data_IF_945655600882
#
_entry.id   IF_945655600882
#
_cell.length_a   1.000
_cell.length_b   1.000
_cell.length_c   1.000
_cell.angle_alpha   90.00
_cell.angle_beta   90.00
_cell.angle_gamma   90.00
#
_symmetry.space_group_name_H-M   'P 1'
#
loop_
_entity.id
_entity.type
_entity.pdbx_description
1 polymer ?
#
# COMPACT_ATOMS: atom_id res chain seq x y z
N UNK A 1 -23.49 -10.05 11.72
CA UNK A 1 -24.62 -8.72 12.21
C UNK A 1 -23.97 -8.23 11.04
N UNK A 2 -25.06 -7.62 9.91
CA UNK A 2 -25.02 -6.16 8.98
C UNK A 2 -24.93 -5.28 10.00
N UNK A 3 -24.25 -4.18 10.10
CA UNK A 3 -24.31 -2.92 10.46
C UNK A 3 -25.51 -2.33 9.64
N UNK A 4 -26.78 -2.19 10.23
CA UNK A 4 -28.14 -1.11 9.57
C UNK A 4 -27.62 -0.11 8.61
N UNK A 5 -26.82 0.62 9.33
CA UNK A 5 -26.23 1.99 8.36
C UNK A 5 -25.17 1.25 6.87
N UNK A 6 -24.77 0.87 6.85
CA UNK A 6 -24.16 0.17 6.02
C UNK A 6 -25.12 -0.45 5.14
N UNK A 7 -25.96 -1.31 5.15
CA UNK A 7 -27.65 -1.93 4.43
C UNK A 7 -27.97 -0.64 4.20
N UNK A 8 -28.10 0.29 4.60
CA UNK A 8 -28.87 1.94 4.50
C UNK A 8 -28.36 2.15 3.53
N UNK A 9 -26.80 2.28 3.33
CA UNK A 9 -25.99 3.37 2.34
C UNK A 9 -25.89 2.55 1.40
N UNK A 10 -25.87 1.29 1.21
CA UNK A 10 -26.14 0.44 0.29
C UNK A 10 -27.19 0.48 -0.67
N UNK A 11 -28.22 0.25 -0.02
CA UNK A 11 -29.33 0.66 -0.19
C UNK A 11 -29.64 1.57 -1.75
N UNK A 12 -29.17 2.73 -1.19
CA UNK A 12 -29.57 4.05 -1.08
C UNK A 12 -28.27 3.91 -2.58
N UNK A 13 -27.13 3.57 -2.46
CA UNK A 13 -25.51 3.71 -3.77
C UNK A 13 -26.75 3.14 -4.76
N UNK A 14 -27.16 1.49 -4.69
CA UNK A 14 -27.44 0.92 -5.55
C UNK A 14 -28.80 1.38 -6.41
N UNK A 15 -29.75 2.04 -5.46
CA UNK A 15 -30.69 3.14 -6.20
C UNK A 15 -30.38 4.45 -7.00
N UNK A 16 -29.41 5.16 -6.21
CA UNK A 16 -28.88 5.60 -7.26
C UNK A 16 -27.55 5.60 -8.49
N UNK A 17 -27.14 4.34 -7.78
CA UNK A 17 -26.12 3.45 -9.35
C UNK A 17 -27.41 3.36 -10.60
N UNK A 18 -27.97 2.60 -10.70
CA UNK A 18 -29.09 2.06 -11.70
C UNK A 18 -29.75 2.84 -12.38
N UNK A 19 -29.89 4.14 -11.61
CA UNK A 19 -30.07 6.07 -12.08
C UNK A 19 -29.04 6.59 -12.82
N UNK A 20 -27.59 6.30 -12.18
CA UNK A 20 -26.24 6.72 -13.01
C UNK A 20 -25.72 5.93 -13.83
N UNK A 21 -26.22 5.07 -14.19
CA UNK A 21 -25.77 3.71 -15.33
C UNK A 21 -26.81 2.74 -15.69
N UNK A 22 -26.42 3.07 -16.81
CA UNK A 22 -25.55 2.96 -18.05
C UNK A 22 -25.92 4.44 -18.82
N UNK A 23 -24.59 5.14 -18.28
CA UNK A 23 -24.88 6.23 -19.47
C UNK A 23 -24.14 6.03 -21.09
N UNK A 24 -24.88 6.27 -21.93
CA UNK A 24 -24.54 6.07 -23.31
C UNK A 24 -24.64 7.37 -23.58
N UNK A 25 -23.42 7.83 -24.51
CA UNK A 25 -24.09 8.81 -25.86
C UNK A 25 -23.84 8.36 -27.04
N UNK A 26 -23.32 9.11 -28.35
CA UNK A 26 -22.54 8.40 -29.69
C UNK A 26 -21.60 8.27 -29.70
N UNK A 27 -20.30 8.08 -29.07
CA UNK A 27 -19.25 8.19 -28.56
C UNK A 27 -18.74 7.30 -27.30
N UNK A 28 -19.54 7.41 -26.56
CA UNK A 28 -18.82 6.84 -25.24
C UNK A 28 -20.04 6.01 -24.30
N UNK A 29 -19.79 5.08 -23.96
CA UNK A 29 -20.49 4.70 -23.11
C UNK A 29 -19.82 4.07 -21.74
N UNK A 30 -20.43 4.38 -20.95
CA UNK A 30 -20.10 4.43 -19.36
C UNK A 30 -21.08 3.62 -18.34
N UNK A 31 -20.12 2.33 -18.31
CA UNK A 31 -21.33 0.96 -18.09
C UNK A 31 -20.51 0.49 -16.33
N UNK A 32 -21.42 0.01 -15.46
CA UNK A 32 -21.09 -0.56 -14.58
C UNK A 32 -21.37 -1.82 -14.40
N UNK A 33 -20.81 -3.20 -14.38
CA UNK A 33 -21.12 -4.39 -15.09
C UNK A 33 -21.29 -5.10 -13.69
N UNK A 34 -20.61 -4.52 -12.26
CA UNK A 34 -21.35 -4.77 -11.04
C UNK A 34 -21.88 -4.06 -10.19
N UNK A 35 -22.71 -4.01 -9.37
CA UNK A 35 -23.01 -3.35 -8.61
C UNK A 35 -22.50 -2.85 -7.46
N UNK A 36 -22.05 -1.79 -6.78
CA UNK A 36 -21.75 -0.97 -5.57
C UNK A 36 -21.63 -1.97 -4.66
N UNK A 37 -20.55 -2.69 -3.96
CA UNK A 37 -20.66 -3.78 -3.06
C UNK A 37 -19.64 -3.17 -2.02
N UNK A 38 -19.89 -3.55 -0.31
CA UNK A 38 -19.06 -2.83 0.41
C UNK A 38 -17.62 -3.66 0.58
N UNK A 39 -16.75 -2.86 0.64
CA UNK A 39 -15.51 -3.42 0.69
C UNK A 39 -15.00 -3.16 2.23
N UNK A 40 -14.93 -4.15 3.66
CA UNK A 40 -14.59 -3.74 4.52
C UNK A 40 -12.55 -3.27 4.42
N UNK A 41 -12.79 -2.10 5.48
CA UNK A 41 -11.60 -0.89 5.35
C UNK A 41 -11.79 0.03 4.26
N UNK A 42 -12.92 0.10 3.29
CA UNK A 42 -12.55 0.90 2.00
C UNK A 42 -13.63 1.77 1.89
N UNK A 43 -14.87 0.86 2.12
CA UNK A 43 -16.30 1.58 2.14
C UNK A 43 -17.08 0.88 0.55
N UNK A 44 -18.30 1.78 0.51
CA UNK A 44 -18.64 1.11 -0.87
C UNK A 44 -17.72 1.19 -2.04
N UNK A 45 -17.16 0.38 -2.79
CA UNK A 45 -16.64 -0.19 -4.10
C UNK A 45 -17.76 -0.40 -5.33
N UNK A 46 -17.13 0.16 -6.24
CA UNK A 46 -17.80 -0.15 -7.59
C UNK A 46 -16.50 -0.28 -8.54
N UNK A 47 -17.18 -1.32 -9.64
CA UNK A 47 -16.23 -1.38 -10.96
C UNK A 47 -17.21 -0.22 -11.76
N UNK A 48 -16.35 0.46 -12.99
CA UNK A 48 -17.26 1.19 -14.10
C UNK A 48 -16.39 0.57 -15.00
N UNK A 49 -16.81 0.98 -16.13
CA UNK A 49 -15.79 0.77 -17.49
C UNK A 49 -16.12 1.37 -18.43
N UNK A 50 -15.64 2.25 -18.70
CA UNK A 50 -15.51 3.69 -19.58
C UNK A 50 -15.36 2.51 -21.30
N UNK A 51 -15.89 2.96 -22.16
CA UNK A 51 -15.96 2.04 -23.58
C UNK A 51 -16.51 3.42 -24.77
N UNK A 52 -16.14 3.18 -26.10
CA UNK A 52 -16.35 3.93 -26.95
C UNK A 52 -17.68 3.14 -27.54
N UNK A 53 -18.47 4.06 -27.49
CA UNK A 53 -20.04 3.47 -27.90
C UNK A 53 -20.31 2.24 -29.09
N UNK A 54 -19.44 2.75 -29.92
CA UNK A 54 -19.50 1.87 -31.44
C UNK A 54 -18.89 0.42 -31.42
N UNK A 55 -17.85 0.66 -30.88
CA UNK A 55 -16.49 -0.71 -30.48
C UNK A 55 -16.76 -1.53 -28.99
N UNK A 56 -17.53 -0.90 -28.28
CA UNK A 56 -17.80 -1.44 -26.91
C UNK A 56 -16.22 -1.79 -26.54
N UNK A 57 -15.14 -1.14 -26.78
CA UNK A 57 -13.56 -1.02 -26.59
C UNK A 57 -13.66 -0.02 -25.44
N UNK A 58 -12.78 -0.31 -24.08
CA UNK A 58 -12.30 0.40 -23.89
C UNK A 58 -11.95 0.38 -22.49
N UNK A 59 -11.52 1.04 -20.99
CA UNK A 59 -10.66 0.85 -20.35
C UNK A 59 -11.59 0.49 -19.03
N UNK A 60 -11.57 -0.79 -18.01
CA UNK A 60 -12.32 -0.71 -16.84
C UNK A 60 -11.62 -0.18 -15.64
N UNK A 61 -12.24 0.02 -14.62
CA UNK A 61 -11.51 0.44 -13.32
C UNK A 61 -12.62 0.39 -12.05
N UNK A 62 -11.93 0.11 -11.28
CA UNK A 62 -12.56 0.27 -9.87
C UNK A 62 -12.39 1.71 -9.17
N UNK A 63 -13.86 1.87 -8.64
CA UNK A 63 -13.92 3.45 -7.75
C UNK A 63 -14.43 3.08 -6.34
N UNK A 64 -13.67 3.63 -5.48
CA UNK A 64 -14.21 3.69 -4.12
C UNK A 64 -15.25 4.82 -4.23
N UNK A 65 -17.00 4.81 -3.99
CA UNK A 65 -17.89 5.54 -4.31
C UNK A 65 -18.02 6.24 -2.97
N UNK A 66 -18.33 5.26 -1.74
CA UNK A 66 -18.07 6.58 -0.29
C UNK A 66 -17.17 5.35 0.52
N UNK A 67 -16.35 6.20 1.24
CA UNK A 67 -15.65 5.76 1.92
C UNK A 67 -16.02 5.38 3.27
N UNK A 68 -15.86 4.51 4.54
CA UNK A 68 -16.33 4.15 5.48
C UNK A 68 -16.48 5.17 6.45
N UNK A 69 -15.56 6.23 6.75
CA UNK A 69 -15.93 7.81 6.91
C UNK A 69 -16.93 8.53 6.52
N UNK A 70 -17.29 8.31 5.78
CA UNK A 70 -18.44 9.06 4.92
C UNK A 70 -19.94 8.14 4.78
N UNK A 71 -20.14 6.99 5.26
CA UNK A 71 -21.12 6.39 5.80
C UNK A 71 -21.99 6.78 6.57
N UNK A 72 -22.05 8.08 7.07
CA UNK A 72 -23.09 8.63 7.91
C UNK A 72 -23.79 9.75 6.76
N UNK A 73 -23.36 10.23 5.82
CA UNK A 73 -23.91 11.04 4.65
C UNK A 73 -23.55 10.35 3.49
N UNK A 74 -24.25 9.27 3.09
CA UNK A 74 -24.09 8.49 1.99
C UNK A 74 -24.86 9.29 0.54
N UNK A 75 -26.06 9.94 0.68
CA UNK A 75 -26.80 10.92 -0.18
C UNK A 75 -25.68 11.40 -0.85
N UNK A 76 -24.94 12.47 0.13
CA UNK A 76 -24.56 13.65 -0.33
C UNK A 76 -23.23 13.38 -0.70
N UNK A 77 -22.88 12.43 -0.84
CA UNK A 77 -21.47 11.63 -1.68
C UNK A 77 -21.66 11.57 -3.20
N UNK A 78 -22.80 10.63 -3.00
CA UNK A 78 -23.70 10.08 -4.25
C UNK A 78 -24.21 11.42 -5.84
N UNK A 79 -24.46 12.32 -4.68
CA UNK A 79 -25.07 13.83 -5.28
C UNK A 79 -23.60 14.28 -5.96
N UNK A 80 -22.67 14.69 -4.85
CA UNK A 80 -21.33 15.01 -5.58
C UNK A 80 -20.87 14.23 -6.39
N UNK A 81 -21.07 12.70 -6.79
CA UNK A 81 -20.20 12.49 -7.30
C UNK A 81 -21.09 12.33 -9.13
N UNK A 82 -22.45 12.26 -9.00
CA UNK A 82 -22.89 12.39 -9.82
C UNK A 82 -22.80 13.70 -10.28
N UNK A 83 -22.79 14.88 -10.07
CA UNK A 83 -22.40 15.74 -10.59
C UNK A 83 -20.99 16.19 -11.10
N UNK A 84 -20.02 15.35 -10.61
CA UNK A 84 -18.61 15.42 -11.04
C UNK A 84 -18.74 14.41 -12.57
N UNK A 85 -19.28 13.33 -12.23
CA UNK A 85 -19.38 12.49 -13.82
C UNK A 85 -20.30 13.16 -14.91
N UNK A 86 -21.11 14.42 -14.09
CA UNK A 86 -21.74 15.23 -15.46
C UNK A 86 -20.32 16.37 -15.64
N UNK A 87 -19.75 16.79 -15.00
CA UNK A 87 -18.87 17.46 -15.19
C UNK A 87 -17.82 17.31 -16.23
N UNK A 88 -17.45 16.30 -16.24
CA UNK A 88 -16.73 15.54 -16.63
C UNK A 88 -17.15 14.84 -18.86
N UNK A 89 -18.87 14.43 -18.68
CA UNK A 89 -19.27 14.08 -19.42
C UNK A 89 -19.49 16.05 -20.41
N UNK A 90 -19.57 17.20 -19.84
CA UNK A 90 -19.58 17.99 -20.32
C UNK A 90 -18.19 18.71 -21.04
N UNK A 91 -17.07 17.88 -20.34
CA UNK A 91 -15.88 18.20 -21.33
C UNK A 91 -15.29 17.76 -22.02
N UNK A 92 -16.26 16.46 -22.48
CA UNK A 92 -16.02 16.13 -23.89
C UNK A 92 -14.81 14.96 -23.91
N UNK A 93 -14.86 14.22 -22.96
CA UNK A 93 -14.56 12.57 -22.99
C UNK A 93 -14.14 11.86 -24.48
N UNK A 94 -14.27 12.93 -25.78
CA UNK A 94 -14.51 12.12 -27.17
C UNK A 94 -12.77 11.70 -27.66
N UNK A 95 -11.84 12.54 -26.63
CA UNK A 95 -10.81 12.56 -27.59
C UNK A 95 -9.31 12.00 -27.47
N UNK A 96 -9.33 11.03 -26.43
CA UNK A 96 -8.28 10.42 -25.95
C UNK A 96 -8.78 8.51 -25.79
N UNK A 97 -9.38 8.06 -26.57
CA UNK A 97 -10.15 6.60 -26.27
C UNK A 97 -8.92 5.56 -27.14
N UNK A 98 -7.82 6.26 -27.34
CA UNK A 98 -6.91 5.68 -28.42
C UNK A 98 -5.90 4.57 -27.83
N UNK A 99 -5.58 4.89 -26.44
CA UNK A 99 -4.30 4.23 -26.02
C UNK A 99 -4.59 3.47 -24.95
N UNK A 100 -4.29 2.35 -24.94
CA UNK A 100 -4.34 1.18 -24.29
C UNK A 100 -3.80 1.71 -22.99
N UNK A 101 -4.43 1.65 -21.82
CA UNK A 101 -4.12 1.91 -20.22
C UNK A 101 -4.17 0.84 -19.41
N UNK A 102 -2.66 0.68 -19.10
CA UNK A 102 -2.62 -0.56 -17.92
C UNK A 102 -1.85 0.42 -16.54
N UNK A 103 -2.92 1.38 -16.04
CA UNK A 103 -2.82 1.87 -15.15
C UNK A 103 -3.02 0.98 -13.79
N UNK A 104 -1.79 0.04 -13.36
CA UNK A 104 -2.06 -0.37 -12.27
C UNK A 104 -1.51 0.45 -10.88
N UNK A 105 -2.41 1.52 -10.92
CA UNK A 105 -1.83 2.29 -9.62
C UNK A 105 -1.43 1.40 -8.31
N UNK A 106 -0.33 0.49 -7.96
CA UNK A 106 -0.01 -0.53 -6.90
C UNK A 106 -0.06 1.00 -5.82
N UNK A 107 -1.04 0.36 -4.81
CA UNK A 107 -1.30 1.07 -3.52
C UNK A 107 0.33 0.70 -2.84
N UNK A 108 0.65 1.64 -2.51
CA UNK A 108 2.00 1.68 -1.88
C UNK A 108 1.75 1.32 -0.41
N UNK A 109 2.68 0.32 0.26
CA UNK A 109 1.87 -0.45 1.84
C UNK A 109 2.26 0.86 2.98
N UNK A 110 1.52 1.26 3.68
CA UNK A 110 1.71 2.04 4.47
C UNK A 110 2.71 1.01 5.34
N UNK A 111 3.73 1.50 6.20
CA UNK A 111 4.88 1.22 6.75
C UNK A 111 4.76 1.50 8.62
N UNK A 112 4.30 0.05 9.30
CA UNK A 112 4.13 -0.27 10.86
C UNK A 112 5.31 -0.53 11.51
N UNK A 113 5.94 0.79 12.14
CA UNK A 113 7.33 0.34 13.11
C UNK A 113 6.92 -0.35 14.06
N UNK A 114 5.80 -0.01 14.62
CA UNK A 114 4.87 -0.77 15.59
C UNK A 114 3.34 -1.04 15.60
N UNK A 115 3.31 -2.24 15.49
CA UNK A 115 1.90 -3.06 14.54
C UNK A 115 0.78 -2.43 15.68
N UNK A 116 0.80 -2.07 17.00
CA UNK A 116 -0.17 -1.42 18.03
C UNK A 116 -0.47 -0.03 17.55
N UNK A 117 0.91 0.97 16.54
CA UNK A 117 0.58 2.10 16.68
C UNK A 117 -0.52 2.31 14.74
N UNK A 118 -0.68 3.63 14.49
CA UNK A 118 -0.56 4.37 13.18
C UNK A 118 0.35 4.08 12.17
N UNK A 119 0.36 3.91 11.12
CA UNK A 119 1.86 4.00 10.22
C UNK A 119 2.46 5.21 10.37
N UNK A 120 4.02 4.77 10.16
CA UNK A 120 4.77 6.42 10.35
C UNK A 120 5.01 7.04 8.72
N UNK A 121 4.70 6.15 8.01
CA UNK A 121 4.91 6.57 6.56
C UNK A 121 4.03 5.77 5.49
N UNK A 122 4.04 5.90 4.25
CA UNK A 122 4.11 5.36 3.03
C UNK A 122 5.38 5.32 2.65
N UNK A 123 5.25 3.70 2.60
CA UNK A 123 7.02 2.87 1.60
C UNK A 123 6.53 2.82 0.69
N UNK A 124 7.14 2.83 -0.85
CA UNK A 124 7.29 1.53 -1.89
C UNK A 124 8.56 0.65 -1.89
N UNK A 125 8.27 -0.40 -2.05
CA UNK A 125 8.97 -1.42 -2.42
C UNK A 125 8.99 -1.86 -3.86
N UNK A 126 9.77 -2.32 -4.51
CA UNK A 126 10.18 -2.69 -5.98
C UNK A 126 10.60 -4.28 -5.50
N UNK A 127 9.52 -4.80 -5.28
CA UNK A 127 9.49 -6.14 -4.67
C UNK A 127 9.74 -7.61 -5.74
N UNK A 128 10.19 -7.13 -7.20
CA UNK A 128 10.74 -7.75 -8.29
C UNK A 128 12.09 -7.93 -8.65
N UNK A 129 12.67 -6.67 -8.42
CA UNK A 129 13.52 -6.47 -9.33
C UNK A 129 15.12 -6.05 -7.92
N UNK A 130 15.15 -4.44 -7.93
CA UNK A 130 16.34 -4.27 -6.48
C UNK A 130 15.59 -4.69 -5.24
N UNK A 131 14.47 -4.61 -4.79
CA UNK A 131 14.11 -4.81 -3.44
C UNK A 131 14.16 -3.99 -2.62
N UNK A 132 14.77 -2.35 -3.20
CA UNK A 132 14.60 -1.64 -2.78
C UNK A 132 13.39 -0.32 -2.06
N UNK A 133 13.74 0.18 -0.56
CA UNK A 133 12.64 0.49 -0.07
C UNK A 133 12.63 1.71 0.51
N UNK A 134 11.82 2.74 -0.43
CA UNK A 134 11.95 4.10 0.06
C UNK A 134 11.02 4.79 0.37
N UNK A 135 11.38 6.12 1.52
CA UNK A 135 9.86 6.56 2.32
C UNK A 135 9.30 7.32 1.48
N UNK A 136 7.96 7.22 1.09
CA UNK A 136 7.36 8.64 0.24
C UNK A 136 7.28 9.84 1.28
N UNK A 137 7.53 11.49 0.42
CA UNK A 137 7.38 12.54 1.30
C UNK A 137 5.74 12.49 1.82
N UNK A 138 4.66 11.94 1.04
CA UNK A 138 3.34 12.28 1.64
C UNK A 138 3.05 11.39 2.82
N UNK A 139 2.07 12.07 3.63
CA UNK A 139 1.65 10.84 5.09
C UNK A 139 1.00 10.10 4.78
N UNK A 140 -0.37 10.14 3.66
CA UNK A 140 -0.99 8.77 3.37
C UNK A 140 -1.09 8.68 2.12
N UNK A 141 -2.08 7.14 1.91
CA UNK A 141 -1.58 6.31 0.44
C UNK A 141 -2.69 7.45 -0.53
N UNK A 142 -3.40 8.22 -0.12
CA UNK A 142 -4.60 8.96 -1.11
C UNK A 142 -3.46 10.11 -2.03
N UNK A 143 -2.77 10.78 -0.41
CA UNK A 143 -1.65 11.75 -0.92
C UNK A 143 -0.68 11.32 -1.85
N UNK A 144 -0.07 10.11 -1.51
CA UNK A 144 0.64 10.05 -2.52
C UNK A 144 0.10 9.36 -3.86
N UNK A 145 -0.88 8.72 -4.36
CA UNK A 145 -1.16 8.88 -5.29
C UNK A 145 -1.79 10.17 -5.99
N UNK A 146 -2.06 11.04 -4.93
CA UNK A 146 -2.28 12.25 -5.92
C UNK A 146 -1.47 12.75 -6.69
N UNK A 147 -0.06 12.60 -5.52
CA UNK A 147 1.13 13.34 -6.38
C UNK A 147 1.60 12.41 -7.04
N UNK A 148 1.31 11.13 -7.13
CA UNK A 148 2.38 10.54 -8.56
C UNK A 148 0.89 10.51 -9.63
N UNK A 149 -0.18 11.33 -9.41
CA UNK A 149 -1.29 11.80 -10.64
C UNK A 149 -0.89 13.23 -11.16
N UNK A 150 -0.34 14.14 -10.38
CA UNK A 150 0.14 14.88 -10.50
C UNK A 150 1.86 15.27 -11.05
N UNK A 151 2.50 14.35 -10.95
CA UNK A 151 3.84 14.24 -11.23
C UNK A 151 3.81 13.98 -12.85
N UNK A 152 2.49 12.72 -13.43
CA UNK A 152 2.62 11.91 -14.43
C UNK A 152 1.72 13.17 -15.49
N UNK A 153 0.73 14.04 -14.67
CA UNK A 153 0.57 15.31 -15.93
C UNK A 153 1.24 16.29 -15.78
N UNK A 154 2.26 16.86 -15.30
CA UNK A 154 3.35 17.47 -15.25
C UNK A 154 4.72 17.25 -15.42
N UNK A 155 5.20 16.07 -15.88
CA UNK A 155 5.88 15.35 -16.12
C UNK A 155 6.48 15.87 -17.23
N UNK A 156 7.78 16.70 -17.47
CA UNK A 156 8.61 16.99 -18.96
C UNK A 156 9.00 15.99 -19.77
N UNK A 157 9.16 14.48 -19.35
CA UNK A 157 9.88 13.85 -19.43
C UNK A 157 8.89 12.85 -20.66
N UNK A 158 7.35 12.78 -20.67
CA UNK A 158 5.96 12.29 -21.25
C UNK A 158 6.30 12.91 -22.56
N UNK A 159 6.02 12.22 -23.68
CA UNK A 159 5.81 12.97 -25.48
C UNK A 159 4.14 13.54 -25.22
N UNK A 160 3.52 12.39 -24.39
CA UNK A 160 1.95 12.42 -24.57
C UNK A 160 1.55 12.92 -23.34
N UNK A 161 0.60 13.78 -23.35
CA UNK A 161 -0.07 14.56 -22.56
C UNK A 161 -0.51 12.92 -21.81
N UNK A 162 -0.85 12.74 -20.18
CA UNK A 162 -1.80 12.22 -19.14
C UNK A 162 -3.01 11.68 -20.24
N UNK A 163 -3.00 10.98 -19.81
CA UNK A 163 -4.23 10.40 -20.39
C UNK A 163 -6.06 10.41 -19.17
N UNK A 164 -6.86 10.91 -19.94
CA UNK A 164 -7.94 11.57 -19.06
C UNK A 164 -8.37 10.79 -18.13
N UNK A 165 -8.35 9.60 -17.57
CA UNK A 165 -8.22 8.35 -16.10
C UNK A 165 -7.11 9.29 -15.21
N UNK A 166 -5.68 9.14 -15.81
CA UNK A 166 -4.78 10.42 -14.50
C UNK A 166 -5.55 11.16 -14.15
N UNK A 167 -6.32 12.32 -14.93
CA UNK A 167 -6.82 13.38 -14.03
C UNK A 167 -8.20 13.56 -13.78
N UNK A 168 -9.02 12.35 -13.97
CA UNK A 168 -10.73 12.22 -13.21
C UNK A 168 -10.06 11.43 -11.86
N UNK A 169 -8.91 10.51 -12.15
CA UNK A 169 -8.38 10.03 -10.51
C UNK A 169 -7.66 11.04 -10.00
N UNK A 170 -6.46 12.43 -10.31
CA UNK A 170 -6.47 13.49 -9.23
C UNK A 170 -7.59 13.98 -8.85
N UNK A 171 -8.80 14.59 -9.67
CA UNK A 171 -9.97 15.31 -9.70
C UNK A 171 -10.52 14.49 -7.96
N UNK A 172 -10.44 13.10 -8.45
CA UNK A 172 -11.16 12.40 -7.25
C UNK A 172 -10.53 12.70 -6.29
N UNK A 173 -8.97 12.35 -5.89
CA UNK A 173 -8.17 12.22 -5.41
C UNK A 173 -7.93 13.64 -3.87
N UNK A 174 -8.14 15.06 -5.05
CA UNK A 174 -8.75 16.29 -4.33
C UNK A 174 -9.72 16.32 -3.71
N UNK A 175 -11.01 15.74 -4.27
CA UNK A 175 -12.52 15.92 -3.77
C UNK A 175 -12.16 15.59 -2.61
N UNK A 176 -11.44 14.37 -1.88
CA UNK A 176 -11.15 13.38 -0.71
C UNK A 176 -9.99 13.78 0.38
N UNK A 177 -9.18 15.30 -0.12
CA UNK A 177 -8.20 15.64 0.37
C UNK A 177 -8.84 16.40 1.73
N UNK A 178 -9.79 16.88 1.99
CA UNK A 178 -9.89 17.45 3.12
C UNK A 178 -10.63 16.04 4.23
N UNK A 179 -11.22 15.24 3.74
CA UNK A 179 -11.66 14.29 4.67
C UNK A 179 -10.10 13.27 5.17
N UNK A 180 -9.17 13.19 4.33
CA UNK A 180 -8.11 12.81 4.46
C UNK A 180 -6.94 13.59 5.58
N UNK A 181 -7.28 14.71 5.47
CA UNK A 181 -6.55 15.73 6.48
C UNK A 181 -6.97 15.34 7.36
N UNK A 182 -8.42 15.73 7.83
CA UNK A 182 -9.46 15.50 8.76
C UNK A 182 -8.95 14.18 9.50
N UNK A 183 -8.98 13.15 8.76
CA UNK A 183 -8.62 11.36 9.15
C UNK A 183 -7.16 11.53 10.01
N UNK A 184 -5.97 12.31 9.20
CA UNK A 184 -4.77 12.11 9.62
C UNK A 184 -4.65 13.15 11.29
N UNK A 185 -5.56 14.12 10.93
CA UNK A 185 -5.50 14.66 12.49
C UNK A 185 -6.07 14.30 13.33
N UNK A 186 -6.85 13.38 13.21
CA UNK A 186 -7.86 12.46 14.24
C UNK A 186 -6.82 11.07 14.71
N UNK A 187 -5.89 10.77 13.73
CA UNK A 187 -5.06 9.30 13.76
C UNK A 187 -3.48 9.67 13.16
N UNK A 188 -2.96 10.79 13.94
CA UNK A 188 -1.85 10.94 13.57
C UNK A 188 -0.41 9.90 14.19
N UNK A 189 0.64 9.76 12.67
CA UNK A 189 1.67 8.84 13.29
C UNK A 189 2.12 9.06 14.82
N UNK A 190 2.56 7.89 15.66
CA UNK A 190 2.95 8.19 16.67
C UNK A 190 4.48 9.38 16.54
N UNK A 191 4.35 10.42 17.52
CA UNK A 191 5.50 11.28 17.12
C UNK A 191 6.90 10.67 17.53
N UNK A 192 6.56 9.58 18.53
CA UNK A 192 7.84 9.05 18.96
C UNK A 192 8.90 7.95 17.74
N UNK A 193 7.87 7.85 16.94
CA UNK A 193 8.17 6.78 15.87
C UNK A 193 9.08 7.67 14.83
N UNK A 194 8.54 9.03 14.49
CA UNK A 194 8.87 9.82 13.88
C UNK A 194 10.23 10.29 13.84
N UNK A 195 10.51 10.80 15.29
CA UNK A 195 11.45 10.80 16.12
C UNK A 195 12.76 9.86 16.46
N UNK A 196 12.36 9.18 16.14
CA UNK A 196 13.39 7.11 16.45
C UNK A 196 14.43 7.56 15.58
N UNK A 197 15.59 6.86 16.34
CA UNK A 197 16.96 7.08 15.70
C UNK A 197 16.56 4.98 14.89
N UNK A 198 17.03 5.63 13.49
CA UNK A 198 16.84 4.39 12.45
C UNK A 198 18.12 3.71 11.97
N UNK A 199 18.35 3.07 12.27
CA UNK A 199 20.15 2.10 11.71
C UNK A 199 19.40 1.73 10.68
N UNK A 200 20.47 2.54 9.28
CA UNK A 200 20.33 1.47 8.28
C UNK A 200 19.95 0.22 7.90
N UNK A 201 19.68 -0.32 7.28
CA UNK A 201 19.65 -1.32 6.58
C UNK A 201 19.89 -1.80 5.29
N UNK A 202 20.29 -2.99 5.05
CA UNK A 202 20.28 -3.02 3.28
C UNK A 202 18.95 -3.02 2.37
N UNK A 203 18.76 -2.25 1.21
CA UNK A 203 17.67 -1.98 0.77
C UNK A 203 16.78 -1.08 1.72
N UNK A 204 16.71 -0.31 2.33
CA UNK A 204 16.10 -0.03 3.77
C UNK A 204 16.69 1.32 4.56
N UNK A 205 15.82 2.29 4.69
CA UNK A 205 16.01 3.44 5.97
C UNK A 205 15.93 2.77 7.12
N UNK A 206 15.51 1.66 7.90
CA UNK A 206 15.63 0.88 9.09
C UNK A 206 14.42 0.98 9.38
N UNK A 207 14.24 0.26 10.79
CA UNK A 207 12.79 0.44 11.59
C UNK A 207 13.18 1.16 12.92
N UNK A 208 12.14 2.03 13.17
CA UNK A 208 12.83 2.76 14.32
C UNK A 208 12.66 2.07 15.84
N UNK A 209 14.00 2.58 16.28
CA UNK A 209 14.04 1.87 17.63
C UNK A 209 13.82 2.53 18.81
N UNK A 210 13.20 1.94 19.64
CA UNK A 210 13.15 2.46 21.20
C UNK A 210 14.18 3.19 21.89
N UNK A 211 14.42 3.78 22.55
CA UNK A 211 15.54 4.20 23.64
C UNK A 211 15.99 3.21 24.08
N UNK A 212 17.45 2.43 24.30
CA UNK A 212 17.85 1.72 25.27
C UNK A 212 17.88 0.18 24.53
N UNK A 213 17.07 0.12 23.31
CA UNK A 213 17.33 -1.28 22.39
C UNK A 213 19.07 -2.01 21.77
N UNK A 214 20.03 -0.32 21.94
CA UNK A 214 21.20 -0.83 21.81
C UNK A 214 21.86 -0.14 20.62
N UNK A 215 23.41 -0.71 20.02
CA UNK A 215 23.70 -0.36 18.84
C UNK A 215 24.45 -1.50 18.21
N UNK A 216 24.26 -1.83 16.76
CA UNK A 216 25.05 -2.55 16.07
C UNK A 216 26.24 -2.82 16.44
N UNK A 217 27.23 -1.42 16.56
CA UNK A 217 28.84 -1.73 16.72
C UNK A 217 29.35 -2.02 16.26
N UNK A 218 28.95 -2.07 14.41
CA UNK A 218 29.52 -2.36 13.05
C UNK A 218 29.37 -1.15 11.81
N UNK A 219 29.87 -1.25 11.19
CA UNK A 219 30.13 -0.86 9.91
C UNK A 219 28.81 0.00 9.14
N UNK A 220 28.98 1.08 8.28
CA UNK A 220 28.32 1.26 7.24
C UNK A 220 27.62 -0.48 6.15
N UNK A 221 26.19 -0.08 5.99
CA UNK A 221 25.41 -1.21 4.75
C UNK A 221 26.26 -1.78 4.22
N UNK A 222 26.86 -0.79 3.33
CA UNK A 222 28.31 -1.49 2.24
C UNK A 222 28.92 -2.27 2.76
N UNK A 223 29.86 -2.12 3.93
CA UNK A 223 30.67 -2.68 4.80
C UNK A 223 30.15 -3.81 5.44
N UNK A 224 29.29 -3.79 5.96
CA UNK A 224 28.20 -5.18 6.27
C UNK A 224 28.05 -6.51 4.86
N UNK A 225 27.59 -5.80 3.80
CA UNK A 225 27.25 -6.30 2.63
C UNK A 225 28.79 -7.15 2.33
N UNK A 226 30.01 -6.57 2.18
CA UNK A 226 31.16 -6.95 2.24
C UNK A 226 31.50 -7.91 2.88
N UNK A 227 31.42 -7.92 3.97
CA UNK A 227 31.88 -8.82 5.41
C UNK A 227 30.80 -9.90 5.34
N UNK A 228 29.18 -9.40 5.33
CA UNK A 228 28.22 -11.24 4.97
C UNK A 228 28.44 -11.69 3.81
N UNK A 229 29.39 -11.20 2.12
CA UNK A 229 29.55 -11.90 1.24
C UNK A 229 31.15 -12.72 1.17
N UNK A 230 32.19 -11.98 2.16
CA UNK A 230 33.83 -12.57 2.13
C UNK A 230 34.10 -12.95 3.30
N UNK A 231 33.42 -12.64 4.59
CA UNK A 231 33.98 -12.77 5.62
C UNK A 231 33.38 -14.07 7.09
N UNK A 232 32.70 -15.11 6.57
CA UNK A 232 31.81 -15.89 7.32
C UNK A 232 32.30 -16.19 8.87
N UNK A 233 33.47 -16.16 8.97
CA UNK A 233 34.19 -16.54 10.44
C UNK A 233 33.86 -15.26 11.38
N UNK A 234 33.69 -14.04 10.66
CA UNK A 234 33.44 -12.56 11.06
C UNK A 234 31.95 -12.61 11.40
N UNK A 235 30.85 -12.50 10.58
CA UNK A 235 29.81 -12.77 10.44
C UNK A 235 28.70 -13.72 11.61
N UNK A 236 29.58 -14.78 11.46
CA UNK A 236 29.43 -15.79 12.80
C UNK A 236 29.25 -15.31 14.10
N UNK A 237 30.35 -14.90 14.19
CA UNK A 237 30.76 -13.92 15.09
C UNK A 237 29.77 -12.30 15.70
N UNK A 238 29.52 -12.07 14.62
CA UNK A 238 27.99 -10.78 14.60
C UNK A 238 27.06 -11.62 15.44
N UNK A 239 26.42 -12.57 14.70
CA UNK A 239 25.27 -13.31 14.83
C UNK A 239 25.29 -13.30 16.27
N UNK A 240 25.70 -14.26 16.76
CA UNK A 240 26.31 -14.49 18.53
C UNK A 240 26.14 -14.08 19.14
N UNK A 241 26.85 -12.52 18.57
CA UNK A 241 26.77 -11.18 19.56
C UNK A 241 25.44 -10.65 19.59
N UNK A 242 24.58 -10.77 18.41
CA UNK A 242 23.58 -9.85 18.45
C UNK A 242 22.71 -10.72 19.08
N UNK A 243 22.47 -11.86 19.11
CA UNK A 243 21.55 -13.06 20.07
C UNK A 243 21.90 -12.72 21.40
N UNK A 244 23.20 -12.58 21.72
CA UNK A 244 23.23 -12.46 23.52
C UNK A 244 23.04 -11.15 23.86
N UNK A 245 23.01 -9.88 23.10
CA UNK A 245 22.68 -8.58 23.38
C UNK A 245 21.23 -8.71 23.31
N UNK A 246 20.73 -9.37 22.20
CA UNK A 246 19.20 -9.20 21.96
C UNK A 246 18.76 -10.42 23.52
N UNK A 247 19.34 -11.17 23.79
CA UNK A 247 18.87 -11.52 25.45
C UNK A 247 18.57 -10.77 26.31
N UNK A 248 19.52 -10.57 26.26
CA UNK A 248 19.77 -9.26 27.26
C UNK A 248 18.99 -7.71 27.44
N UNK A 249 18.32 -7.75 26.12
CA UNK A 249 17.39 -6.38 26.19
C UNK A 249 17.57 -5.22 25.22
N UNK A 250 18.71 -5.68 23.96
CA UNK A 250 19.43 -4.69 23.25
C UNK A 250 19.08 -5.27 21.82
N UNK A 251 17.77 -5.45 21.09
CA UNK A 251 17.57 -6.02 20.71
C UNK A 251 18.10 -5.28 18.84
N UNK A 252 18.52 -4.10 19.14
CA UNK A 252 19.11 -3.79 17.86
C UNK A 252 19.85 -4.17 16.82
N UNK A 253 21.08 -4.55 17.53
CA UNK A 253 21.84 -5.67 16.42
C UNK A 253 21.03 -6.92 15.70
N UNK A 254 20.28 -7.43 16.48
CA UNK A 254 19.34 -8.86 15.86
C UNK A 254 18.20 -8.12 14.87
N UNK A 255 17.66 -6.82 15.12
CA UNK A 255 16.70 -6.71 14.07
C UNK A 255 17.22 -6.00 12.84
N UNK A 256 18.26 -5.49 13.06
CA UNK A 256 19.24 -4.74 11.99
C UNK A 256 20.30 -6.23 11.05
N UNK A 257 20.83 -7.07 11.51
CA UNK A 257 21.44 -7.85 10.81
C UNK A 257 20.14 -8.94 10.72
N UNK A 258 19.13 -9.32 10.67
CA UNK A 258 18.03 -10.14 10.76
C UNK A 258 17.54 -9.68 9.07
N UNK A 259 17.58 -8.33 9.16
CA UNK A 259 17.11 -7.24 8.44
C UNK A 259 18.17 -7.55 7.08
N UNK A 260 18.96 -7.33 7.10
CA UNK A 260 20.34 -7.42 6.00
C UNK A 260 20.44 -8.82 5.67
N UNK A 261 20.04 -10.06 6.17
CA UNK A 261 20.43 -11.07 5.73
C UNK A 261 19.03 -11.79 5.21
N UNK A 262 17.92 -11.07 5.71
CA UNK A 262 16.65 -11.29 5.08
C UNK A 262 16.80 -10.32 3.58
N UNK A 263 17.05 -9.76 3.51
CA UNK A 263 17.49 -8.85 1.64
C UNK A 263 18.47 -9.60 1.15
N UNK A 264 19.45 -10.12 2.25
CA UNK A 264 20.10 -10.86 1.05
C UNK A 264 19.90 -12.31 0.61
N UNK A 265 18.89 -12.44 0.76
CA UNK A 265 17.98 -13.81 0.53
C UNK A 265 18.60 -14.99 0.11
N UNK A 266 19.93 -15.28 0.62
CA UNK A 266 20.72 -16.57 0.33
C UNK A 266 20.31 -17.37 1.75
N UNK A 267 20.08 -18.98 0.49
CA UNK A 267 20.09 -20.05 1.47
C UNK A 267 20.93 -20.30 3.05
N UNK A 268 22.03 -20.27 2.95
CA UNK A 268 22.77 -20.26 3.97
C UNK A 268 22.89 -19.12 5.29
N UNK A 269 21.82 -17.95 5.01
CA UNK A 269 21.66 -17.00 5.97
C UNK A 269 19.95 -17.06 6.25
N UNK A 270 19.06 -17.92 6.03
CA UNK A 270 17.74 -18.10 5.84
C UNK A 270 17.61 -18.02 7.63
N UNK A 271 17.98 -19.85 7.92
CA UNK A 271 17.47 -19.90 9.45
C UNK A 271 17.92 -18.49 10.55
N UNK A 272 19.53 -18.04 10.51
CA UNK A 272 19.78 -17.09 11.18
C UNK A 272 18.92 -15.89 10.91
N UNK A 273 18.53 -15.44 9.58
CA UNK A 273 17.99 -14.13 9.19
C UNK A 273 16.16 -14.34 9.72
N UNK A 274 15.88 -15.68 10.14
CA UNK A 274 14.58 -15.68 10.51
C UNK A 274 14.35 -15.87 11.93
N UNK A 275 15.92 -16.64 12.84
CA UNK A 275 15.92 -16.46 14.45
C UNK A 275 16.21 -14.91 14.91
N UNK A 276 16.75 -14.03 14.12
CA UNK A 276 17.22 -13.37 14.62
C UNK A 276 16.04 -12.30 14.62
N UNK A 277 15.33 -11.90 13.43
CA UNK A 277 14.14 -10.89 13.17
C UNK A 277 13.52 -12.06 14.18
N UNK A 278 12.68 -12.85 14.49
CA UNK A 278 11.91 -13.23 15.61
C UNK A 278 12.44 -13.18 17.08
N UNK A 279 13.75 -13.45 17.30
CA UNK A 279 14.14 -12.53 18.91
C UNK A 279 14.29 -11.47 18.59
N UNK A 280 14.42 -10.40 18.23
CA UNK A 280 14.17 -8.61 17.68
C UNK A 280 12.50 -8.31 18.14
N UNK A 281 11.92 -8.54 17.41
CA UNK A 281 10.74 -8.71 17.18
C UNK A 281 10.09 -9.07 18.63
N UNK A 282 10.01 -9.91 19.05
CA UNK A 282 9.60 -10.32 20.64
C UNK A 282 9.97 -9.69 21.50
N UNK A 283 11.39 -9.36 21.60
CA UNK A 283 12.06 -9.03 22.77
C UNK A 283 11.21 -6.85 22.51
N UNK A 284 11.27 -6.47 21.61
CA UNK A 284 10.83 -5.42 21.28
C UNK A 284 9.01 -5.38 21.72
N UNK A 285 8.46 -6.30 21.81
CA UNK A 285 6.76 -6.43 22.15
C UNK A 285 5.81 -6.64 21.21
N UNK A 286 6.80 -6.65 19.65
CA UNK A 286 5.86 -6.86 18.55
C UNK A 286 5.62 -7.91 17.79
N UNK A 287 4.65 -8.72 18.47
CA UNK A 287 4.84 -10.05 18.21
C UNK A 287 3.65 -10.11 16.93
N UNK A 288 3.12 -9.41 16.77
CA UNK A 288 2.54 -9.25 15.32
C UNK A 288 3.28 -9.48 14.16
N UNK A 289 4.51 -8.85 14.06
CA UNK A 289 5.67 -8.96 13.44
C UNK A 289 6.17 -9.82 13.25
N UNK A 290 6.46 -10.24 14.39
CA UNK A 290 7.12 -11.95 14.85
C UNK A 290 6.24 -13.43 14.38
N UNK A 291 5.37 -12.95 13.78
CA UNK A 291 4.42 -13.84 13.18
C UNK A 291 4.40 -13.93 12.04
N UNK A 292 4.44 -12.72 10.91
CA UNK A 292 4.29 -12.02 9.99
C UNK A 292 5.58 -12.71 9.46
N UNK A 293 6.99 -12.44 10.24
CA UNK A 293 8.03 -13.11 9.34
C UNK A 293 8.14 -14.34 9.58
N UNK A 294 7.66 -15.37 10.51
CA UNK A 294 7.75 -16.64 10.81
C UNK A 294 6.35 -17.45 9.36
N UNK A 295 5.54 -16.59 9.02
CA UNK A 295 4.63 -17.21 7.88
C UNK A 295 5.34 -16.42 6.82
N UNK A 296 6.22 -15.41 6.43
CA UNK A 296 6.53 -15.57 5.33
C UNK A 296 7.68 -16.19 5.14
N UNK A 297 8.80 -16.38 5.68
CA UNK A 297 9.64 -17.39 5.64
C UNK A 297 9.18 -18.77 5.37
N UNK A 298 8.07 -19.61 5.67
CA UNK A 298 7.69 -20.40 6.04
C UNK A 298 6.81 -20.82 4.24
N UNK A 299 6.91 -19.52 3.64
CA UNK A 299 6.19 -19.65 1.96
C UNK A 299 6.97 -18.41 1.65
N UNK A 300 8.04 -18.37 1.40
CA UNK A 300 9.27 -17.13 0.72
C UNK A 300 9.47 -17.80 -0.45
N UNK A 301 9.20 -18.79 -0.79
CA UNK A 301 9.98 -19.61 -2.10
C UNK A 301 8.38 -19.46 -3.17
N UNK A 302 7.40 -19.44 -2.46
CA UNK A 302 5.99 -18.70 -3.80
C UNK A 302 6.24 -17.52 -4.16
N UNK A 303 5.76 -17.84 -5.40
CA UNK A 303 5.57 -16.79 -6.29
C UNK A 303 4.70 -15.36 -5.95
N UNK A 304 3.13 -15.55 -5.52
CA UNK A 304 2.66 -14.96 -4.85
C UNK A 304 2.21 -15.27 -3.11
N UNK A 305 1.58 -14.55 -2.33
CA UNK A 305 1.00 -15.50 -1.43
C UNK A 305 -0.31 -14.95 -1.45
N UNK A 306 -1.40 -15.48 -1.77
CA UNK A 306 -2.84 -14.99 -1.86
C UNK A 306 -3.30 -14.80 -0.10
N UNK A 307 -3.23 -13.39 0.30
CA UNK A 307 -3.98 -13.33 1.71
C UNK A 307 -5.09 -13.39 2.15
N UNK A 308 -6.22 -13.43 0.78
CA UNK A 308 -7.65 -12.72 0.77
C UNK A 308 -8.65 -13.76 0.24
N UNK A 309 -8.05 -15.13 -0.15
CA UNK A 309 -8.64 -16.00 -0.84
C UNK A 309 -10.26 -16.27 0.24
N UNK A 310 -11.17 -16.48 -0.24
CA UNK A 310 -12.32 -16.78 0.68
C UNK A 310 -11.99 -18.48 1.01
N UNK A 311 -12.74 -19.01 2.02
CA UNK A 311 -12.70 -20.31 2.73
C UNK A 311 -13.86 -21.44 1.35
N UNK A 312 -13.13 -21.81 0.63
CA UNK A 312 -13.21 -22.55 -0.69
C UNK A 312 -13.10 -22.09 -2.29
N UNK A 313 -12.42 -20.61 -2.18
CA UNK A 313 -11.87 -20.42 -3.31
C UNK A 313 -9.98 -21.21 -3.55
N UNK A 314 -10.71 -22.50 -4.04
CA UNK A 314 -8.86 -23.01 -4.41
C UNK A 314 -8.53 -22.14 -5.47
N UNK A 315 -7.17 -22.16 -4.89
CA UNK A 315 -5.68 -20.86 -5.96
C UNK A 315 -5.80 -21.67 -7.27
N UNK A 316 -6.48 -21.68 -8.46
CA UNK A 316 -7.02 -21.72 -9.57
C UNK A 316 -5.89 -21.97 -10.75
N UNK A 317 -4.12 -21.59 -9.66
CA UNK A 317 -2.93 -21.79 -10.30
C UNK A 317 -3.27 -22.92 -11.28
N UNK A 318 -2.66 -22.87 -12.37
CA UNK A 318 -2.03 -23.99 -13.16
C UNK A 318 -0.20 -24.56 -12.44
#
# INVERSE_FOLDING_TARGET
MSNPEIEAALALALERWEKMFPVKDERAQLASWDPPHFAPGLGLVAEFSLFEARTNRGPSGELVVVPLARMSEPARVLDELAATLEGLRSRGLASQLDAPIEATVGLAPARYDDPADPPTCIAHNYARDSAETWRDSEPTPLAVLAALARERISSPYEEEPAPLPVYAALAAMEWFEEADREALAEDPPAQRWLEADRIPTLGTFGPALPPGAGSIRVGSPDERVKAWKTQPPRVRTWIESAKRDCAEGRPAAALTFGLDLHWLGTEEHRDAALELLVMAYEKLGRRAHAETVKVHYAHRDLRSVGVFLQPGEEDGGP
#
